data_IF_073846980799
#
_entry.id   IF_073846980799
#
_cell.length_a   1.000
_cell.length_b   1.000
_cell.length_c   1.000
_cell.angle_alpha   90.00
_cell.angle_beta   90.00
_cell.angle_gamma   90.00
#
_symmetry.space_group_name_H-M   'P 1'
#
loop_
_entity.id
_entity.type
_entity.pdbx_description
1 polymer ?
#
# COMPACT_ATOMS: atom_id res chain seq x y z
N UNK A 1 62.24 9.25 -17.05
CA UNK A 1 62.30 7.84 -16.70
C UNK A 1 61.70 7.45 -14.94
N UNK A 2 62.19 7.55 -13.75
CA UNK A 2 61.77 6.86 -12.83
C UNK A 2 60.10 6.72 -12.16
N UNK A 3 59.75 8.00 -12.18
CA UNK A 3 58.58 8.47 -12.33
C UNK A 3 57.55 7.78 -13.90
N UNK A 4 58.14 7.50 -14.85
CA UNK A 4 57.10 7.19 -16.37
C UNK A 4 57.24 5.25 -15.38
N UNK A 5 58.51 4.65 -14.95
CA UNK A 5 58.53 3.11 -14.43
C UNK A 5 57.54 3.04 -13.24
N UNK A 6 57.46 3.95 -12.38
CA UNK A 6 56.14 3.96 -11.48
C UNK A 6 54.99 4.09 -12.05
N UNK A 7 54.63 4.96 -12.61
CA UNK A 7 53.60 4.67 -13.56
C UNK A 7 52.61 3.78 -14.11
N UNK A 8 53.83 2.81 -15.04
CA UNK A 8 53.65 1.71 -15.30
C UNK A 8 53.28 0.58 -14.46
N UNK A 9 53.86 0.47 -13.10
CA UNK A 9 54.13 -0.27 -12.30
C UNK A 9 52.47 -0.85 -11.41
N UNK A 10 51.92 0.90 -11.28
CA UNK A 10 50.87 1.22 -10.88
C UNK A 10 49.58 0.84 -12.03
N UNK A 11 49.99 1.24 -13.39
CA UNK A 11 48.95 0.62 -14.16
C UNK A 11 48.96 -0.75 -14.38
N UNK A 12 49.89 -1.43 -13.70
CA UNK A 12 50.00 -2.96 -14.41
C UNK A 12 49.45 -3.64 -13.02
N UNK A 13 49.88 -3.04 -11.57
CA UNK A 13 49.07 -3.39 -11.00
C UNK A 13 47.35 -2.99 -10.86
N UNK A 14 46.74 -2.31 -11.51
CA UNK A 14 45.38 -2.09 -11.74
C UNK A 14 45.08 -2.76 -12.31
N UNK A 15 45.53 -2.95 -13.86
CA UNK A 15 45.22 -4.57 -14.56
C UNK A 15 45.09 -5.33 -14.25
N UNK A 16 45.76 -6.26 -12.99
CA UNK A 16 46.06 -7.28 -12.68
C UNK A 16 44.72 -7.37 -11.51
N UNK A 17 44.57 -6.25 -10.57
CA UNK A 17 43.27 -6.37 -10.17
C UNK A 17 41.94 -6.21 -10.87
N UNK A 18 41.82 -6.00 -11.53
CA UNK A 18 40.84 -6.11 -12.34
C UNK A 18 40.19 -6.71 -13.39
N UNK A 19 41.83 -8.21 -13.14
CA UNK A 19 41.61 -9.14 -14.32
C UNK A 19 40.95 -10.57 -12.92
N UNK A 20 41.40 -10.18 -11.84
CA UNK A 20 40.67 -11.36 -10.59
C UNK A 20 39.48 -11.22 -10.86
N UNK A 21 39.10 -12.99 -11.29
CA UNK A 21 37.72 -13.41 -11.23
C UNK A 21 37.46 -13.56 -10.14
N UNK A 22 35.87 -13.33 -9.88
CA UNK A 22 34.88 -13.42 -8.96
C UNK A 22 34.48 -14.67 -8.30
N UNK A 23 34.79 -15.22 -7.20
CA UNK A 23 34.89 -16.75 -6.38
C UNK A 23 33.11 -17.31 -7.05
N UNK A 24 32.75 -18.15 -7.11
CA UNK A 24 31.64 -19.07 -8.08
C UNK A 24 31.15 -19.22 -6.38
N UNK A 25 29.46 -18.95 -5.78
CA UNK A 25 29.16 -19.79 -4.66
C UNK A 25 29.21 -21.06 -4.65
N UNK A 26 29.00 -21.74 -3.48
CA UNK A 26 28.64 -23.82 -3.19
C UNK A 26 28.10 -24.25 -4.09
N UNK A 27 26.62 -23.56 -4.07
CA UNK A 27 25.17 -23.91 -4.88
C UNK A 27 25.61 -23.49 -6.47
N UNK A 28 26.67 -23.36 -6.76
CA UNK A 28 26.91 -22.54 -8.47
C UNK A 28 25.75 -21.29 -8.63
N UNK A 29 24.17 -20.98 -7.58
CA UNK A 29 23.40 -20.31 -7.93
C UNK A 29 24.02 -19.04 -7.27
N UNK A 30 24.22 -17.55 -7.72
CA UNK A 30 24.46 -16.62 -6.74
C UNK A 30 22.93 -15.96 -6.61
N UNK A 31 22.15 -15.55 -5.25
CA UNK A 31 21.60 -15.01 -4.81
C UNK A 31 21.25 -13.55 -5.45
N UNK A 32 22.30 -12.82 -5.96
CA UNK A 32 22.15 -11.52 -6.36
C UNK A 32 22.94 -11.60 -7.50
N UNK A 33 22.18 -10.59 -8.27
CA UNK A 33 23.06 -10.21 -9.95
C UNK A 33 24.73 -9.40 -9.32
N UNK A 34 25.67 -9.74 -10.09
CA UNK A 34 26.56 -8.57 -9.74
C UNK A 34 26.56 -7.76 -10.44
N UNK A 35 25.91 -6.49 -9.72
CA UNK A 35 26.58 -5.03 -10.57
C UNK A 35 27.59 -4.81 -11.45
N UNK A 36 27.69 -4.94 -12.51
CA UNK A 36 29.16 -4.46 -13.24
C UNK A 36 29.09 -3.31 -13.60
N UNK A 37 28.66 -2.04 -13.39
CA UNK A 37 28.37 -0.87 -13.07
C UNK A 37 29.26 0.37 -11.94
N UNK A 38 29.73 0.89 -11.99
CA UNK A 38 30.40 1.59 -11.11
C UNK A 38 28.79 2.46 -10.71
N UNK A 39 28.97 3.26 -9.50
CA UNK A 39 27.98 3.55 -8.91
C UNK A 39 28.17 4.78 -9.91
N UNK A 40 28.83 5.43 -9.84
CA UNK A 40 28.98 6.80 -10.81
C UNK A 40 28.51 6.79 -12.61
N UNK A 41 28.01 5.38 -12.62
CA UNK A 41 26.90 4.87 -14.29
C UNK A 41 25.99 5.39 -13.49
N UNK A 42 25.29 5.26 -12.31
CA UNK A 42 23.61 6.17 -11.79
C UNK A 42 23.79 7.38 -12.09
N UNK A 43 23.62 8.17 -13.05
CA UNK A 43 23.17 9.21 -13.41
C UNK A 43 21.97 9.30 -12.12
N UNK A 44 21.71 10.04 -10.92
CA UNK A 44 20.94 10.50 -10.34
C UNK A 44 21.06 12.01 -10.72
N UNK A 45 19.50 11.97 -11.37
CA UNK A 45 18.80 13.41 -11.37
C UNK A 45 18.75 14.15 -10.14
N UNK A 46 19.44 15.30 -10.00
CA UNK A 46 19.34 15.93 -8.79
C UNK A 46 17.70 16.64 -9.09
N UNK A 47 17.04 15.97 -8.25
CA UNK A 47 15.59 16.44 -7.10
C UNK A 47 15.51 17.65 -7.66
N UNK A 48 14.68 18.39 -8.38
CA UNK A 48 13.71 19.63 -8.25
C UNK A 48 13.54 19.59 -6.82
N UNK A 49 14.15 20.49 -5.71
CA UNK A 49 13.44 20.76 -4.79
C UNK A 49 12.21 21.65 -5.10
N UNK A 50 11.12 20.66 -4.95
CA UNK A 50 9.66 22.14 -5.10
C UNK A 50 9.93 23.55 -3.98
N UNK A 51 9.42 24.71 -4.61
CA UNK A 51 9.24 25.39 -3.96
C UNK A 51 8.04 25.40 -2.71
N UNK A 52 8.19 25.99 -1.76
CA UNK A 52 7.52 25.89 -0.13
C UNK A 52 5.97 25.97 -0.98
N UNK A 53 5.65 27.18 -1.33
CA UNK A 53 4.14 27.05 -1.70
C UNK A 53 3.74 26.06 -2.87
N UNK A 54 4.77 24.78 -3.47
CA UNK A 54 4.56 24.05 -4.50
C UNK A 54 3.84 22.89 -3.21
N UNK A 55 4.89 22.88 -2.33
CA UNK A 55 4.68 21.88 -1.24
C UNK A 55 3.43 22.50 -0.65
N UNK A 56 2.87 23.50 0.12
CA UNK A 56 1.47 23.90 0.85
C UNK A 56 0.37 23.08 -0.40
N UNK A 57 0.36 24.04 -1.50
CA UNK A 57 -0.60 23.47 -2.55
C UNK A 57 -1.04 21.85 -2.55
N UNK A 58 0.23 21.20 -2.99
CA UNK A 58 0.06 19.93 -2.96
C UNK A 58 -0.33 19.09 -1.40
N UNK A 59 0.19 19.87 -0.41
CA UNK A 59 -0.39 19.37 1.08
C UNK A 59 -2.10 19.61 0.99
N UNK A 60 -2.44 20.58 0.26
CA UNK A 60 -3.62 20.68 0.77
C UNK A 60 -4.78 20.43 -0.17
N UNK A 61 -4.34 20.18 -1.65
CA UNK A 61 -5.08 18.83 -2.65
C UNK A 61 -5.24 17.83 -1.91
N UNK A 62 -4.21 17.17 -1.10
CA UNK A 62 -3.88 15.64 -0.44
C UNK A 62 -5.28 15.71 0.42
N UNK A 63 -4.93 17.07 1.24
CA UNK A 63 -6.04 17.05 2.67
C UNK A 63 -7.41 16.88 2.12
N UNK A 64 -7.53 17.47 0.95
CA UNK A 64 -8.88 17.64 0.13
C UNK A 64 -9.55 16.55 -0.16
N UNK A 65 -8.96 15.75 -0.78
CA UNK A 65 -9.17 14.27 -1.46
C UNK A 65 -9.15 13.28 -0.42
N UNK A 66 -8.86 13.76 0.41
CA UNK A 66 -8.62 12.19 1.94
C UNK A 66 -9.74 13.00 2.78
N UNK A 67 -10.47 14.38 3.02
CA UNK A 67 -11.73 14.70 3.77
C UNK A 67 -12.42 13.92 2.67
N UNK A 68 -12.23 14.19 1.96
CA UNK A 68 -13.78 13.56 0.44
C UNK A 68 -13.62 12.44 0.63
N UNK A 69 -12.99 11.73 0.45
CA UNK A 69 -12.44 9.85 0.73
C UNK A 69 -13.21 9.67 2.05
N UNK A 70 -12.90 10.40 3.17
CA UNK A 70 -13.44 9.99 4.44
C UNK A 70 -15.07 10.41 4.50
N UNK A 71 -15.61 11.41 3.58
CA UNK A 71 -17.15 12.00 3.58
C UNK A 71 -17.42 11.07 3.22
N UNK A 72 -17.27 10.75 2.10
CA UNK A 72 -17.69 9.08 1.42
C UNK A 72 -17.91 8.21 2.23
N UNK A 73 -17.16 7.58 2.98
CA UNK A 73 -17.02 5.97 3.33
C UNK A 73 -17.64 6.50 4.85
N UNK A 74 -17.90 7.59 5.69
CA UNK A 74 -19.06 8.05 6.92
C UNK A 74 -20.50 7.97 6.08
N UNK A 75 -20.27 8.54 4.69
CA UNK A 75 -22.30 8.20 4.31
C UNK A 75 -22.24 6.89 4.21
N UNK A 76 -21.35 6.15 3.48
CA UNK A 76 -21.69 4.33 3.45
C UNK A 76 -22.20 4.01 4.92
N UNK A 77 -20.96 4.00 5.56
CA UNK A 77 -21.14 3.61 7.40
C UNK A 77 -22.93 3.70 7.40
N UNK A 78 -22.92 5.17 7.52
CA UNK A 78 -23.78 5.64 8.15
C UNK A 78 -25.47 4.90 7.11
N UNK A 79 -25.46 4.80 6.16
CA UNK A 79 -26.25 3.81 5.23
C UNK A 79 -26.69 2.62 5.52
N UNK A 80 -25.70 1.43 5.88
CA UNK A 80 -25.59 0.28 6.73
C UNK A 80 -25.48 0.46 7.90
N UNK A 81 -25.19 1.46 8.60
CA UNK A 81 -25.82 1.41 10.13
C UNK A 81 -27.52 1.19 10.40
N UNK A 82 -28.38 2.66 9.64
CA UNK A 82 -29.56 2.55 9.46
C UNK A 82 -30.60 1.14 8.78
N UNK A 83 -30.04 0.82 7.90
CA UNK A 83 -30.37 -0.97 7.13
C UNK A 83 -30.28 -1.56 8.45
N UNK A 84 -29.23 -1.52 9.15
CA UNK A 84 -29.02 -2.46 10.25
C UNK A 84 -30.07 -2.15 11.72
N UNK A 85 -30.35 -0.80 12.16
CA UNK A 85 -31.03 -0.91 12.91
C UNK A 85 -32.49 -0.90 12.17
N UNK A 86 -33.05 -0.63 11.35
CA UNK A 86 -34.36 -1.25 10.28
C UNK A 86 -35.18 -2.15 10.68
N UNK A 87 -33.29 -3.53 10.36
CA UNK A 87 -33.49 -4.85 10.14
C UNK A 87 -33.97 -5.73 11.83
N UNK A 88 -33.40 -4.63 12.84
CA UNK A 88 -33.08 -5.48 13.95
C UNK A 88 -34.58 -4.72 14.80
N UNK A 89 -35.20 -3.70 14.41
CA UNK A 89 -36.51 -3.38 14.95
C UNK A 89 -37.43 -4.06 14.13
N UNK A 90 -37.17 -4.29 12.96
CA UNK A 90 -38.63 -5.26 12.26
C UNK A 90 -37.84 -6.91 12.55
N UNK A 91 -36.96 -7.04 13.22
CA UNK A 91 -37.19 -8.64 13.85
C UNK A 91 -37.80 -8.53 15.03
N UNK A 92 -37.71 -7.75 16.26
CA UNK A 92 -38.25 -7.52 17.59
C UNK A 92 -39.54 -7.70 17.12
N UNK A 93 -40.38 -6.34 16.09
CA UNK A 93 -41.78 -6.59 16.25
C UNK A 93 -42.19 -7.59 15.35
N UNK A 94 -41.55 -8.27 14.41
CA UNK A 94 -41.56 -9.96 14.27
C UNK A 94 -42.20 -10.69 15.72
N UNK A 95 -41.02 -11.45 16.37
CA UNK A 95 -40.77 -11.60 17.65
C UNK A 95 -42.34 -11.47 18.65
N UNK A 96 -41.68 -9.87 18.89
CA UNK A 96 -43.28 -9.58 19.50
C UNK A 96 -44.47 -10.01 19.01
N UNK A 97 -44.87 -9.63 17.19
CA UNK A 97 -46.22 -10.39 16.70
C UNK A 97 -46.83 -11.56 16.79
N UNK A 98 -45.51 -12.79 16.82
CA UNK A 98 -45.73 -14.13 17.00
C UNK A 98 -46.18 -14.06 18.00
N UNK A 99 -45.24 -13.94 19.59
CA UNK A 99 -45.58 -14.07 20.72
C UNK A 99 -47.07 -13.37 21.37
N UNK A 100 -47.97 -12.63 20.34
CA UNK A 100 -49.43 -11.59 20.21
C UNK A 100 -50.10 -12.91 20.06
N UNK A 101 -49.71 -13.14 18.32
CA UNK A 101 -50.55 -13.84 17.93
C UNK A 101 -50.69 -15.64 18.53
N UNK A 102 -49.31 -16.25 19.21
CA UNK A 102 -49.28 -17.05 20.25
C UNK A 102 -50.62 -16.88 21.43
N UNK A 103 -50.74 -16.21 21.66
CA UNK A 103 -51.93 -15.65 23.24
C UNK A 103 -53.01 -15.25 22.38
N UNK A 104 -53.49 -15.03 21.18
CA UNK A 104 -54.76 -14.96 20.53
C UNK A 104 -55.49 -16.26 20.35
N UNK A 105 -56.75 -16.49 20.48
CA UNK A 105 -57.74 -17.24 20.37
C UNK A 105 -58.13 -17.21 18.94
N UNK A 106 -58.61 -18.20 17.80
CA UNK A 106 -59.23 -17.96 16.71
C UNK A 106 -60.48 -18.45 16.87
N UNK A 107 -61.28 -16.93 17.02
CA UNK A 107 -62.44 -17.49 16.73
C UNK A 107 -63.14 -17.92 15.59
N UNK A 108 -63.97 -18.94 15.45
CA UNK A 108 -64.71 -19.83 14.10
C UNK A 108 -65.77 -19.84 13.88
N UNK A 109 -65.58 -18.52 12.83
CA UNK A 109 -67.16 -18.26 12.38
C UNK A 109 -67.83 -19.41 11.96
N UNK A 110 -69.29 -19.90 12.40
CA UNK A 110 -69.50 -20.87 11.62
C UNK A 110 -70.46 -20.77 10.79
N UNK A 111 -70.43 -21.17 9.93
CA UNK A 111 -71.56 -20.69 8.60
C UNK A 111 -73.28 -21.59 9.60
N UNK A 112 -73.57 -20.39 9.04
CA UNK A 112 -75.41 -20.51 9.21
C UNK A 112 -75.87 -21.46 8.36
#
# INVERSE_FOLDING_TARGET
MDVEISTERLKAAEETYHNIPRGKPKSGRPWKTPKNDRFSAIRTTKTKKLNWDEKMKKRAEQKSIKNYEKELKEKRAKELEQKRIRSEENKKRRLENERKSEVVQTLRIQPK
#
